data_IF_698401303824
#
_entry.id   IF_698401303824
#
_cell.length_a   1.000
_cell.length_b   1.000
_cell.length_c   1.000
_cell.angle_alpha   90.00
_cell.angle_beta   90.00
_cell.angle_gamma   90.00
#
_symmetry.space_group_name_H-M   'P 1'
#
loop_
_entity.id
_entity.type
_entity.pdbx_description
1 polymer ?
#
# COMPACT_ATOMS: atom_id res chain seq x y z
N UNK A 1 6.42 4.80 9.13
CA UNK A 1 5.32 3.61 8.03
C UNK A 1 4.22 3.44 8.57
N UNK A 2 3.53 3.24 7.69
CA UNK A 2 2.16 2.60 7.59
C UNK A 2 2.02 1.25 7.21
N UNK A 3 1.87 0.38 8.24
CA UNK A 3 1.47 -1.34 8.24
C UNK A 3 0.41 -1.67 8.38
N UNK A 4 0.25 -2.66 6.78
CA UNK A 4 -1.65 -2.96 6.76
C UNK A 4 -1.22 -4.30 6.78
N UNK A 5 -2.10 -5.42 7.01
CA UNK A 5 -2.38 -6.57 7.04
C UNK A 5 -3.92 -6.68 6.63
N UNK A 6 -4.21 -7.75 5.46
CA UNK A 6 -5.81 -7.84 5.26
C UNK A 6 -6.10 -8.90 5.67
N UNK A 7 -7.71 -9.65 6.24
CA UNK A 7 -8.14 -10.92 6.82
C UNK A 7 -8.17 -12.53 5.76
N UNK A 8 -8.65 -11.83 4.24
CA UNK A 8 -8.68 -12.19 3.05
C UNK A 8 -7.37 -12.50 1.87
N UNK A 9 -6.54 -11.49 2.30
CA UNK A 9 -5.52 -11.12 1.20
C UNK A 9 -4.03 -11.75 1.67
N UNK A 10 -3.55 -12.28 1.22
CA UNK A 10 -1.73 -12.40 1.82
C UNK A 10 -1.09 -11.15 1.39
N UNK A 11 0.44 -10.47 1.98
CA UNK A 11 1.09 -9.73 1.51
C UNK A 11 1.21 -9.12 0.48
N UNK A 12 1.18 -10.77 -0.39
CA UNK A 12 1.83 -10.40 -1.85
C UNK A 12 0.57 -10.04 -2.57
N UNK A 13 -0.48 -11.05 -2.12
CA UNK A 13 -1.85 -10.43 -3.16
C UNK A 13 -2.18 -8.82 -2.92
N UNK A 14 -1.94 -8.08 -1.51
CA UNK A 14 -2.26 -6.57 -1.29
C UNK A 14 -0.66 -5.75 -2.10
N UNK A 15 0.62 -6.46 -2.08
CA UNK A 15 1.49 -6.07 -2.89
C UNK A 15 0.86 -5.76 -4.81
N UNK A 16 0.41 -6.75 -5.25
CA UNK A 16 -0.03 -6.98 -6.71
C UNK A 16 -1.25 -6.03 -6.73
N UNK A 17 -1.98 -5.92 -5.55
CA UNK A 17 -2.64 -5.02 -6.12
C UNK A 17 -2.48 -3.75 -5.59
N UNK A 18 -1.54 -2.98 -5.06
CA UNK A 18 -1.05 -1.58 -4.78
C UNK A 18 -0.43 -1.48 -5.82
N UNK A 19 0.38 -2.18 -6.74
CA UNK A 19 1.11 -2.44 -8.25
C UNK A 19 0.26 -1.96 -8.84
N UNK A 20 -1.23 -2.78 -9.18
CA UNK A 20 -1.91 -2.52 -9.89
C UNK A 20 -3.07 -1.10 -10.18
N UNK A 21 -2.56 -0.12 -9.39
CA UNK A 21 -3.36 1.01 -8.93
C UNK A 21 -2.70 1.78 -9.98
N UNK A 22 -3.77 2.84 -10.74
CA UNK A 22 -3.60 3.62 -11.75
C UNK A 22 -2.08 4.49 -11.61
N UNK A 23 -1.71 4.99 -10.32
CA UNK A 23 -0.15 5.37 -10.24
C UNK A 23 0.28 4.05 -9.54
N UNK A 24 1.05 3.41 -9.89
CA UNK A 24 1.54 1.99 -9.34
C UNK A 24 2.68 2.39 -7.66
N UNK A 25 1.85 2.26 -6.61
CA UNK A 25 2.71 2.14 -5.30
C UNK A 25 3.47 1.05 -4.88
N UNK A 26 4.38 0.79 -4.60
CA UNK A 26 5.37 0.01 -4.29
C UNK A 26 5.52 -0.07 -2.67
N UNK A 27 5.26 -1.30 -2.02
CA UNK A 27 5.39 -1.31 -0.64
C UNK A 27 6.14 -2.63 -0.61
N UNK A 28 6.77 -2.47 0.82
CA UNK A 28 7.73 -3.50 0.82
C UNK A 28 6.69 -4.53 1.76
N UNK A 29 7.17 -6.06 1.72
CA UNK A 29 6.52 -7.21 2.24
C UNK A 29 7.56 -7.40 3.19
N UNK A 30 6.77 -7.91 4.42
CA UNK A 30 7.56 -8.27 5.63
C UNK A 30 6.76 -8.90 6.91
N UNK A 31 7.04 -10.28 7.14
CA UNK A 31 6.05 -11.10 8.44
C UNK A 31 4.46 -10.85 7.79
N UNK A 32 4.26 -11.27 6.66
CA UNK A 32 3.25 -11.38 5.64
C UNK A 32 2.11 -9.71 6.02
N UNK A 33 3.08 -8.96 6.08
CA UNK A 33 1.99 -7.29 6.16
C UNK A 33 3.39 -6.64 4.97
N UNK A 34 2.33 -5.66 4.72
CA UNK A 34 3.00 -4.56 3.52
C UNK A 34 3.25 -3.09 4.46
N UNK A 35 3.87 -3.01 4.34
CA UNK A 35 4.68 -2.10 4.68
C UNK A 35 5.04 -0.55 3.61
N UNK A 36 4.32 0.53 4.05
CA UNK A 36 4.27 1.51 3.50
C UNK A 36 5.11 2.71 3.96
N UNK A 37 6.58 3.27 3.55
CA UNK A 37 7.01 4.14 3.95
C UNK A 37 7.39 5.54 3.45
N UNK A 38 6.74 5.87 4.55
CA UNK A 38 6.44 7.65 4.16
C UNK A 38 7.55 8.85 3.80
N UNK A 39 8.98 8.24 3.99
CA UNK A 39 10.06 8.62 3.97
C UNK A 39 10.19 8.50 2.49
N UNK A 40 9.55 7.86 1.73
CA UNK A 40 9.35 8.03 -0.01
C UNK A 40 8.22 8.35 -0.72
N UNK A 41 7.39 9.60 0.34
CA UNK A 41 6.01 9.56 -0.52
C UNK A 41 6.60 11.22 -0.15
N UNK A 42 5.70 11.69 -1.50
CA UNK A 42 5.96 13.19 -1.39
C UNK A 42 4.51 14.00 -0.98
N UNK A 43 4.80 15.35 -1.17
CA UNK A 43 3.69 15.51 -0.30
C UNK A 43 2.46 15.52 -1.41
N UNK A 44 2.53 15.58 -2.96
CA UNK A 44 1.40 15.89 -3.80
C UNK A 44 1.21 14.00 -4.17
N UNK A 45 1.60 13.40 -3.93
CA UNK A 45 1.07 12.00 -3.77
C UNK A 45 -0.02 11.71 -2.86
N UNK A 46 0.17 12.74 -1.32
CA UNK A 46 -0.61 12.07 -0.60
C UNK A 46 -2.44 12.06 -0.83
N UNK A 47 -3.20 12.48 -1.28
CA UNK A 47 -4.49 12.22 -1.82
C UNK A 47 -4.80 11.32 -2.68
N UNK A 48 -3.90 10.93 -3.37
CA UNK A 48 -3.76 9.45 -4.50
C UNK A 48 -3.83 8.25 -3.58
N UNK A 49 -2.65 8.29 -2.87
CA UNK A 49 -1.95 7.23 -1.85
C UNK A 49 -3.29 7.05 -0.91
N UNK A 50 -3.91 8.58 -0.07
CA UNK A 50 -5.40 7.93 0.40
C UNK A 50 -6.49 7.66 -0.19
N UNK A 51 -6.78 7.98 -1.29
CA UNK A 51 -8.09 7.58 -2.06
C UNK A 51 -7.62 6.05 -2.45
N UNK A 52 -6.67 5.42 -2.64
CA UNK A 52 -5.89 3.55 -2.55
C UNK A 52 -6.29 3.32 -1.02
N UNK A 53 -5.87 4.12 -0.27
CA UNK A 53 -6.04 3.10 0.67
C UNK A 53 -7.42 2.70 1.22
N UNK A 54 -8.14 3.93 1.35
CA UNK A 54 -9.81 3.78 1.65
C UNK A 54 -10.05 2.82 0.99
N UNK A 55 -9.72 2.20 -0.13
CA UNK A 55 -10.65 1.31 -1.10
C UNK A 55 -10.61 -0.23 -0.31
N UNK A 56 -9.24 -0.06 0.62
CA UNK A 56 -9.10 -1.57 1.00
C UNK A 56 -9.92 -2.07 2.29
N UNK A 57 -10.28 -0.53 2.85
CA UNK A 57 -11.17 -1.15 3.98
C UNK A 57 -12.96 -1.19 3.64
#
# INVERSE_FOLDING_TARGET
ALVLSHPEWSANDLQEWFRSQPVPIIVRVHEEQIWLDFRTILPHDSDELMSVITRLI
#
